data_IF_968404966679
#
_entry.id   IF_968404966679
#
_cell.length_a   1.000
_cell.length_b   1.000
_cell.length_c   1.000
_cell.angle_alpha   90.00
_cell.angle_beta   90.00
_cell.angle_gamma   90.00
#
_symmetry.space_group_name_H-M   'P 1'
#
loop_
_entity.id
_entity.type
_entity.pdbx_description
1 polymer ?
#
# COMPACT_ATOMS: atom_id res chain seq x y z
N UNK A 1 -16.83 1.14 10.00
CA UNK A 1 -15.49 0.99 9.62
C UNK A 1 -15.15 2.01 9.76
N UNK A 2 -14.20 2.48 10.19
CA UNK A 2 -13.31 3.16 10.21
C UNK A 2 -12.03 2.86 9.05
N UNK A 3 -12.37 4.03 8.11
CA UNK A 3 -11.60 3.77 6.70
C UNK A 3 -9.86 3.94 7.25
N UNK A 4 -9.49 2.50 7.41
CA UNK A 4 -7.95 2.90 7.38
C UNK A 4 -7.67 4.35 7.06
N UNK A 5 -6.63 5.06 7.35
CA UNK A 5 -6.08 5.87 6.27
C UNK A 5 -4.90 5.56 5.41
N UNK A 6 -5.58 6.28 4.29
CA UNK A 6 -4.77 5.56 2.67
C UNK A 6 -3.39 5.91 2.60
N UNK A 7 -2.89 6.43 3.72
CA UNK A 7 -1.23 6.88 3.98
C UNK A 7 -0.79 5.85 4.58
N UNK A 8 -1.73 4.86 5.87
CA UNK A 8 -1.31 4.01 7.07
C UNK A 8 -0.85 3.16 5.60
N UNK A 9 -1.87 2.80 4.89
CA UNK A 9 -1.82 1.26 4.25
C UNK A 9 -0.71 1.57 3.43
N UNK A 10 -0.35 2.81 2.84
CA UNK A 10 1.01 2.78 2.12
C UNK A 10 2.19 2.53 2.34
N UNK A 11 1.93 3.19 4.04
CA UNK A 11 3.47 3.13 4.90
C UNK A 11 3.69 1.78 5.17
N UNK A 12 1.82 0.94 5.94
CA UNK A 12 2.59 -0.44 6.25
C UNK A 12 3.13 -1.52 4.90
N UNK A 13 2.57 -0.93 3.79
CA UNK A 13 3.11 -2.07 2.24
C UNK A 13 4.51 -1.46 1.95
N UNK A 14 4.72 0.12 2.16
CA UNK A 14 6.63 0.26 2.14
C UNK A 14 6.96 -0.39 3.22
N UNK A 15 6.85 -0.45 4.54
CA UNK A 15 7.32 -1.52 5.28
C UNK A 15 7.86 -2.78 5.05
N UNK A 16 6.29 -3.54 4.43
CA UNK A 16 6.22 -4.88 3.65
C UNK A 16 7.77 -5.62 2.42
N UNK A 17 7.75 -4.05 1.84
CA UNK A 17 8.85 -4.58 0.53
C UNK A 17 10.14 -3.58 1.00
N UNK A 18 10.27 -3.34 1.92
CA UNK A 18 11.44 -2.42 2.15
C UNK A 18 12.04 -3.18 2.78
N UNK A 19 13.51 -3.27 2.52
CA UNK A 19 14.80 -3.76 4.03
C UNK A 19 15.15 -3.32 5.37
N UNK A 20 15.20 -3.96 6.38
CA UNK A 20 15.65 -3.38 7.55
C UNK A 20 16.07 -2.57 7.28
N UNK A 21 16.31 -1.08 8.13
CA UNK A 21 16.74 0.11 8.30
C UNK A 21 15.95 0.79 7.39
N UNK A 22 15.54 0.33 6.41
CA UNK A 22 14.79 1.84 5.55
C UNK A 22 13.30 2.02 5.96
N UNK A 23 13.30 3.10 6.36
CA UNK A 23 12.29 4.20 7.13
C UNK A 23 11.20 4.09 5.51
N UNK A 24 9.43 3.67 6.02
CA UNK A 24 8.75 3.44 4.89
C UNK A 24 8.50 4.32 4.37
N UNK A 25 8.07 5.99 4.66
CA UNK A 25 7.76 7.00 4.35
C UNK A 25 8.59 7.54 3.04
N UNK A 26 10.05 7.42 3.11
CA UNK A 26 11.41 6.85 2.62
C UNK A 26 11.20 6.36 1.46
N UNK A 27 10.71 4.78 1.32
CA UNK A 27 10.25 4.19 0.40
C UNK A 27 9.10 4.88 -0.61
N UNK A 28 7.90 4.77 0.42
CA UNK A 28 6.84 5.29 -0.18
C UNK A 28 7.05 7.10 -1.39
N UNK A 29 7.65 7.44 -0.81
CA UNK A 29 8.34 8.84 -1.62
C UNK A 29 9.18 8.79 -2.57
N UNK A 30 10.19 7.51 -2.05
CA UNK A 30 11.00 7.37 -3.73
C UNK A 30 10.23 6.60 -4.71
N UNK A 31 9.55 5.81 -4.00
CA UNK A 31 8.27 5.36 -5.00
C UNK A 31 7.01 5.86 -5.77
N UNK A 32 6.85 7.52 -5.44
CA UNK A 32 5.96 8.10 -5.76
C UNK A 32 5.02 7.77 -5.12
N UNK A 33 4.28 6.73 -4.26
CA UNK A 33 3.40 6.68 -3.65
C UNK A 33 2.54 7.72 -2.54
N UNK A 34 3.50 8.16 -2.45
CA UNK A 34 3.24 9.50 -1.57
C UNK A 34 4.10 10.99 -1.45
N UNK A 35 3.61 11.90 -1.42
CA UNK A 35 4.31 13.38 -1.92
C UNK A 35 4.79 14.23 -0.94
N UNK A 36 5.99 14.82 -0.64
CA UNK A 36 6.43 15.77 0.00
C UNK A 36 5.65 15.50 1.48
N UNK A 37 4.55 16.11 1.54
CA UNK A 37 4.05 16.35 2.37
C UNK A 37 3.26 14.92 3.08
N UNK A 38 4.02 13.78 2.72
CA UNK A 38 3.18 12.72 3.31
C UNK A 38 1.34 12.17 2.61
N UNK A 39 0.92 13.05 1.65
CA UNK A 39 -0.16 13.01 1.40
C UNK A 39 -0.18 11.85 0.37
N UNK A 40 -0.93 10.71 -0.07
CA UNK A 40 -1.14 9.76 -1.25
C UNK A 40 -1.16 10.82 -2.24
N UNK A 41 -0.32 10.21 -3.31
CA UNK A 41 -0.47 11.10 -4.94
C UNK A 41 -1.54 9.59 -5.95
N UNK A 42 -1.95 9.96 -7.10
CA UNK A 42 -2.28 9.24 -7.51
C UNK A 42 -1.73 7.57 -7.78
N UNK A 43 -0.75 7.75 -8.10
CA UNK A 43 0.00 6.21 -8.13
C UNK A 43 0.30 5.57 -6.35
N UNK A 44 -0.24 6.38 -5.65
CA UNK A 44 -0.27 6.12 -4.06
C UNK A 44 -1.93 4.99 -4.24
N UNK A 45 -2.25 5.55 -4.80
CA UNK A 45 -4.17 5.46 -4.81
C UNK A 45 -4.42 3.90 -5.81
N UNK A 46 -3.69 4.24 -6.90
CA UNK A 46 -3.44 2.72 -7.85
C UNK A 46 -2.76 1.57 -7.20
N UNK A 47 -1.96 1.47 -6.12
CA UNK A 47 -1.28 0.73 -5.68
C UNK A 47 -2.20 0.14 -4.76
N UNK A 48 -2.89 0.97 -3.75
CA UNK A 48 -4.20 0.50 -3.10
C UNK A 48 -4.93 -0.37 -3.23
N UNK A 49 -5.49 0.38 -4.69
CA UNK A 49 -6.38 -0.75 -5.67
C UNK A 49 -5.79 -1.90 -6.07
N UNK A 50 -4.32 -2.07 -6.52
CA UNK A 50 -4.16 -3.18 -7.01
C UNK A 50 -3.61 -4.47 -5.90
N UNK A 51 -3.55 -3.41 -4.59
CA UNK A 51 -3.51 -4.38 -3.52
C UNK A 51 -5.28 -5.25 -3.34
N UNK A 52 -6.40 -4.57 -3.14
CA UNK A 52 -7.37 -5.06 -2.82
C UNK A 52 -7.89 -5.74 -3.94
N UNK A 53 -7.44 -5.24 -5.37
CA UNK A 53 -7.55 -6.26 -6.05
C UNK A 53 -7.31 -8.29 -6.35
N UNK A 54 -6.05 -7.94 -5.67
CA UNK A 54 -4.97 -8.81 -5.27
C UNK A 54 -5.54 -9.77 -4.57
N UNK A 55 -5.74 -9.26 -3.17
CA UNK A 55 -6.68 -9.77 -2.34
C UNK A 55 -8.37 -10.48 -2.55
N UNK A 56 -9.06 -9.61 -3.38
CA UNK A 56 -10.18 -10.25 -3.92
C UNK A 56 -10.04 -11.94 -4.84
N UNK A 57 -8.98 -11.64 -5.77
CA UNK A 57 -7.84 -12.46 -6.47
C UNK A 57 -8.00 -14.09 -5.43
N UNK A 58 -7.23 -14.04 -4.76
CA UNK A 58 -6.86 -14.59 -3.46
C UNK A 58 -8.32 -15.59 -2.72
N UNK A 59 -8.98 -14.37 -2.45
CA UNK A 59 -10.12 -15.06 -1.67
C UNK A 59 -11.14 -15.84 -2.66
N UNK A 60 -11.25 -15.44 -3.83
CA UNK A 60 -12.00 -16.27 -4.88
C UNK A 60 -11.03 -17.66 -4.83
N UNK A 61 -9.74 -17.53 -5.45
CA UNK A 61 -9.17 -19.09 -5.26
C UNK A 61 -9.26 -19.94 -3.72
N UNK A 62 -9.45 -19.43 -2.94
CA UNK A 62 -9.54 -20.19 -1.53
C UNK A 62 -11.01 -20.29 -1.32
N UNK A 63 -12.08 -20.43 -2.04
CA UNK A 63 -13.47 -21.33 -2.17
C UNK A 63 -14.00 -21.96 -3.16
N UNK A 64 -12.76 -22.83 -3.72
CA UNK A 64 -12.41 -23.66 -4.62
C UNK A 64 -12.05 -25.17 -4.19
N UNK A 65 -12.54 -25.66 -3.33
CA UNK A 65 -11.78 -27.13 -2.46
C UNK A 65 -12.42 -27.99 -3.65
#
# INVERSE_FOLDING_TARGET
MQEEDPTDKILAFARHVGREGDAPETIARKRGWIDAAGRPTDEGHELLRSIEEQKAQDAVYRLDP
#
